data_IF_771599619200
#
_entry.id   IF_771599619200
#
_cell.length_a   1.000
_cell.length_b   1.000
_cell.length_c   1.000
_cell.angle_alpha   90.00
_cell.angle_beta   90.00
_cell.angle_gamma   90.00
#
_symmetry.space_group_name_H-M   'P 1'
#
loop_
_entity.id
_entity.type
_entity.pdbx_description
1 polymer ?
#
# COMPACT_ATOMS: atom_id res chain seq x y z
N UNK A 1 -10.61 2.51 -32.25
CA UNK A 1 -11.51 1.25 -31.93
C UNK A 1 -11.05 0.00 -31.78
N UNK A 2 -10.95 -0.76 -33.39
CA UNK A 2 -11.18 -1.84 -33.92
C UNK A 2 -9.16 -2.59 -33.01
N UNK A 3 -8.42 -1.39 -33.47
CA UNK A 3 -6.76 -2.38 -32.73
C UNK A 3 -7.04 -2.25 -31.11
N UNK A 4 -7.53 -1.49 -30.49
CA UNK A 4 -7.54 -1.55 -28.75
C UNK A 4 -8.03 -2.86 -28.55
N UNK A 5 -9.05 -3.15 -29.52
CA UNK A 5 -10.27 -4.37 -28.48
C UNK A 5 -9.34 -5.64 -29.29
N UNK A 6 -8.20 -6.10 -30.11
CA UNK A 6 -7.51 -6.98 -30.20
C UNK A 6 -6.17 -7.13 -29.11
N UNK A 7 -5.97 -6.50 -29.24
CA UNK A 7 -4.86 -5.84 -28.13
C UNK A 7 -5.49 -6.64 -26.45
N UNK A 8 -6.37 -6.14 -26.09
CA UNK A 8 -7.31 -6.14 -25.02
C UNK A 8 -7.66 -7.73 -25.19
N UNK A 9 -8.18 -8.69 -25.96
CA UNK A 9 -7.83 -9.77 -25.98
C UNK A 9 -7.20 -10.64 -26.03
N UNK A 10 -5.71 -10.26 -26.25
CA UNK A 10 -4.75 -10.80 -26.08
C UNK A 10 -4.15 -10.75 -24.98
N UNK A 11 -4.09 -9.63 -24.31
CA UNK A 11 -3.42 -9.58 -22.92
C UNK A 11 -4.47 -10.75 -22.09
N UNK A 12 -5.75 -10.42 -22.09
CA UNK A 12 -6.78 -11.45 -21.51
C UNK A 12 -6.66 -12.46 -21.51
N UNK A 13 -6.15 -13.42 -22.72
CA UNK A 13 -5.53 -14.53 -23.12
C UNK A 13 -4.14 -14.72 -22.40
N UNK A 14 -3.15 -14.30 -21.78
CA UNK A 14 -1.87 -14.03 -21.58
C UNK A 14 -2.56 -14.26 -20.27
N UNK A 15 -3.01 -13.03 -19.66
CA UNK A 15 -3.48 -13.62 -18.29
C UNK A 15 -4.23 -14.51 -17.75
N UNK A 16 -5.21 -15.31 -18.50
CA UNK A 16 -5.24 -16.37 -18.51
C UNK A 16 -4.47 -17.68 -18.19
N UNK A 17 -3.40 -17.51 -18.80
CA UNK A 17 -2.46 -18.63 -19.18
C UNK A 17 -1.88 -18.44 -17.69
N UNK A 18 -1.18 -17.48 -17.45
CA UNK A 18 -0.82 -16.41 -15.71
C UNK A 18 -1.88 -17.62 -15.04
N UNK A 19 -2.38 -17.27 -14.76
CA UNK A 19 -4.14 -17.48 -14.02
C UNK A 19 -4.01 -19.01 -13.83
N UNK A 20 -3.54 -19.68 -15.02
CA UNK A 20 -4.11 -21.25 -15.03
C UNK A 20 -2.70 -22.00 -14.17
N UNK A 21 -1.53 -21.56 -14.65
CA UNK A 21 -0.26 -21.59 -13.76
C UNK A 21 -0.17 -21.57 -12.78
N UNK A 22 -0.60 -20.20 -11.95
CA UNK A 22 -0.64 -19.59 -10.51
C UNK A 22 -1.73 -20.69 -9.47
N UNK A 23 -2.70 -21.38 -10.81
CA UNK A 23 -3.53 -22.39 -9.68
C UNK A 23 -3.08 -23.74 -10.25
N UNK A 24 -2.94 -24.27 -9.11
CA UNK A 24 -2.25 -25.65 -8.99
C UNK A 24 -3.47 -26.67 -8.99
N UNK A 25 -4.61 -26.07 -8.53
CA UNK A 25 -6.01 -26.66 -7.97
C UNK A 25 -6.73 -26.76 -9.49
N UNK A 26 -6.17 -26.14 -10.70
CA UNK A 26 -6.96 -26.07 -11.64
C UNK A 26 -8.02 -24.67 -11.41
N UNK A 27 -7.72 -24.41 -12.70
CA UNK A 27 -9.09 -23.00 -13.08
C UNK A 27 -10.53 -23.62 -13.48
N UNK A 28 -11.91 -23.56 -13.17
CA UNK A 28 -13.30 -23.75 -13.80
C UNK A 28 -13.40 -22.76 -14.93
N UNK A 29 -14.68 -22.94 -15.37
CA UNK A 29 -15.13 -21.68 -16.42
C UNK A 29 -15.43 -20.36 -15.45
N UNK A 30 -16.40 -20.94 -14.47
CA UNK A 30 -16.90 -19.48 -13.06
C UNK A 30 -15.57 -18.86 -12.87
N UNK A 31 -14.27 -19.62 -12.95
CA UNK A 31 -13.41 -18.55 -12.42
C UNK A 31 -13.25 -17.85 -13.06
N UNK A 32 -12.88 -18.47 -14.48
CA UNK A 32 -12.53 -17.32 -15.84
C UNK A 32 -13.75 -16.08 -16.05
N UNK A 33 -15.14 -16.51 -15.56
CA UNK A 33 -15.86 -15.38 -15.55
C UNK A 33 -16.42 -14.63 -14.57
N UNK A 34 -15.46 -15.16 -13.48
CA UNK A 34 -15.38 -13.86 -12.30
C UNK A 34 -13.99 -13.27 -12.52
N UNK A 35 -13.01 -13.84 -13.06
CA UNK A 35 -11.55 -13.09 -12.87
C UNK A 35 -11.32 -12.03 -14.00
N UNK A 36 -12.41 -12.41 -15.42
CA UNK A 36 -11.97 -11.66 -16.69
C UNK A 36 -13.12 -10.52 -16.60
N UNK A 37 -14.33 -10.41 -15.74
CA UNK A 37 -15.76 -10.18 -15.99
C UNK A 37 -16.26 -10.79 -17.29
N UNK A 38 -16.16 -11.30 -18.05
CA UNK A 38 -17.12 -11.90 -19.27
C UNK A 38 -17.98 -12.76 -18.54
N UNK A 39 -18.55 -12.92 -20.23
CA UNK A 39 -19.70 -14.08 -20.60
C UNK A 39 -19.44 -15.26 -20.42
N UNK A 40 -19.72 -16.58 -19.70
CA UNK A 40 -19.99 -17.72 -19.92
C UNK A 40 -19.12 -18.35 -21.29
N UNK A 41 -19.69 -17.86 -22.43
CA UNK A 41 -19.63 -18.30 -23.83
C UNK A 41 -17.97 -17.45 -24.32
N UNK A 42 -17.80 -16.50 -23.60
CA UNK A 42 -16.44 -15.89 -24.05
C UNK A 42 -15.56 -16.86 -23.08
N UNK A 43 -15.56 -17.05 -22.17
CA UNK A 43 -14.68 -17.78 -20.97
C UNK A 43 -14.38 -19.19 -21.67
N UNK A 44 -15.34 -20.04 -22.50
CA UNK A 44 -14.82 -21.53 -23.14
C UNK A 44 -14.26 -20.74 -24.43
N UNK A 45 -14.66 -20.02 -24.99
CA UNK A 45 -13.50 -19.23 -25.68
C UNK A 45 -12.35 -18.86 -25.70
N UNK A 46 -12.16 -18.46 -24.84
CA UNK A 46 -10.43 -18.19 -23.85
C UNK A 46 -10.22 -19.20 -23.32
N UNK A 47 -10.45 -20.10 -23.01
CA UNK A 47 -9.78 -21.71 -22.43
C UNK A 47 -10.17 -22.77 -24.18
N UNK A 48 -10.69 -22.24 -24.74
CA UNK A 48 -10.61 -23.17 -26.56
C UNK A 48 -9.09 -22.73 -26.74
N UNK A 49 -8.95 -21.11 -26.67
CA UNK A 49 -7.91 -20.74 -27.45
C UNK A 49 -6.72 -21.10 -26.43
N UNK A 50 -6.74 -21.23 -24.96
CA UNK A 50 -5.49 -21.69 -24.86
C UNK A 50 -5.30 -23.26 -24.78
N UNK A 51 -6.17 -24.20 -25.17
CA UNK A 51 -6.20 -25.56 -25.36
C UNK A 51 -5.50 -25.54 -26.40
N UNK A 52 -5.87 -24.93 -27.64
CA UNK A 52 -5.38 -25.18 -29.18
C UNK A 52 -3.97 -24.56 -28.94
N UNK A 53 -3.34 -23.56 -27.67
CA UNK A 53 -1.65 -23.29 -27.96
C UNK A 53 -1.05 -24.30 -27.03
N UNK A 54 -1.50 -24.74 -26.07
CA UNK A 54 -1.22 -25.89 -25.01
C UNK A 54 -1.88 -27.00 -24.46
N UNK A 55 -1.71 -28.44 -25.92
CA UNK A 55 -2.14 -29.77 -25.83
C UNK A 55 -1.94 -30.41 -25.17
N UNK A 56 -1.25 -29.75 -24.08
CA UNK A 56 -0.91 -30.42 -22.17
C UNK A 56 -1.65 -30.36 -21.34
N UNK A 57 -2.70 -29.42 -21.71
CA UNK A 57 -3.73 -29.00 -20.71
C UNK A 57 -3.82 -30.09 -19.67
N UNK A 58 -4.38 -29.93 -18.63
CA UNK A 58 -4.83 -31.39 -17.53
C UNK A 58 -6.08 -30.73 -17.56
N UNK A 59 -6.82 -31.77 -18.10
CA UNK A 59 -8.43 -31.72 -17.32
C UNK A 59 -9.00 -32.59 -16.39
N UNK A 60 -9.19 -31.94 -15.04
CA UNK A 60 -9.74 -33.04 -14.05
C UNK A 60 -11.42 -32.86 -13.98
N UNK A 61 -12.36 -33.60 -13.31
CA UNK A 61 -13.81 -33.84 -12.91
C UNK A 61 -14.01 -33.89 -11.80
N UNK A 62 -13.90 -32.55 -11.14
CA UNK A 62 -14.54 -32.57 -9.74
C UNK A 62 -15.86 -32.77 -9.26
N UNK A 63 -16.35 -32.68 -8.17
CA UNK A 63 -18.01 -32.49 -7.47
C UNK A 63 -18.40 -31.70 -8.31
N UNK A 64 -19.87 -32.76 -8.42
CA UNK A 64 -20.86 -32.29 -9.51
C UNK A 64 -20.63 -31.80 -10.98
N UNK A 65 -19.48 -32.92 -12.08
CA UNK A 65 -19.05 -32.95 -13.13
C UNK A 65 -18.34 -31.51 -13.55
N UNK A 66 -18.28 -31.08 -12.33
CA UNK A 66 -17.64 -29.21 -13.00
C UNK A 66 -15.97 -30.17 -13.48
N UNK A 67 -16.02 -29.47 -14.23
CA UNK A 67 -13.77 -29.33 -14.92
C UNK A 67 -13.86 -28.19 -14.74
N UNK A 68 -12.02 -28.69 -14.13
CA UNK A 68 -10.84 -27.71 -14.33
C UNK A 68 -10.14 -28.13 -15.30
N UNK A 69 -8.97 -26.86 -15.43
CA UNK A 69 -8.13 -26.76 -16.10
C UNK A 69 -7.14 -26.33 -15.73
N UNK A 70 -6.10 -26.60 -15.68
CA UNK A 70 -4.42 -26.49 -14.85
C UNK A 70 -3.37 -26.85 -16.50
N UNK A 71 -2.70 -25.96 -16.20
CA UNK A 71 -1.35 -26.14 -16.90
C UNK A 71 0.10 -26.75 -16.65
N UNK A 72 0.70 -27.47 -17.37
CA UNK A 72 1.79 -28.34 -16.45
C UNK A 72 2.92 -26.93 -15.78
N UNK A 73 3.38 -27.27 -14.67
CA UNK A 73 4.90 -26.38 -14.65
C UNK A 73 5.48 -27.36 -15.07
N UNK A 74 6.16 -26.55 -16.89
CA UNK A 74 7.30 -26.91 -17.48
C UNK A 74 8.46 -26.79 -16.25
N UNK A 75 9.20 -27.55 -15.92
CA UNK A 75 10.45 -27.86 -15.09
C UNK A 75 11.29 -26.63 -15.57
N UNK A 76 11.57 -24.96 -15.16
CA UNK A 76 12.49 -24.40 -15.12
C UNK A 76 11.97 -23.13 -16.26
N UNK A 77 10.89 -23.09 -16.77
CA UNK A 77 10.15 -22.16 -17.31
C UNK A 77 9.08 -21.46 -17.45
N UNK A 78 8.60 -20.56 -16.32
CA UNK A 78 7.83 -19.88 -16.35
C UNK A 78 7.46 -19.09 -16.80
N UNK A 79 6.41 -19.09 -18.40
CA UNK A 79 6.57 -18.37 -19.31
C UNK A 79 5.61 -17.19 -18.59
N UNK A 80 5.91 -15.77 -17.75
CA UNK A 80 5.47 -15.02 -17.22
C UNK A 80 5.22 -14.04 -18.45
N UNK A 81 4.11 -13.30 -18.98
CA UNK A 81 4.13 -12.68 -19.74
C UNK A 81 3.67 -11.34 -18.94
N UNK A 82 4.21 -10.32 -18.91
CA UNK A 82 3.87 -9.00 -18.59
C UNK A 82 3.98 -7.83 -19.77
N UNK A 83 2.40 -7.21 -19.67
CA UNK A 83 1.90 -6.18 -20.20
C UNK A 83 3.20 -5.18 -20.04
N UNK A 84 3.00 -4.32 -20.78
CA UNK A 84 3.68 -2.85 -21.19
C UNK A 84 3.20 -2.06 -19.91
N UNK A 85 1.80 -2.38 -19.48
CA UNK A 85 1.23 -1.16 -18.52
C UNK A 85 1.75 -2.03 -16.97
N UNK A 86 2.06 -2.91 -16.76
CA UNK A 86 2.57 -3.81 -15.47
C UNK A 86 3.80 -2.98 -15.69
N UNK A 87 4.63 -3.13 -16.61
CA UNK A 87 6.27 -2.75 -16.25
C UNK A 87 5.91 -1.18 -16.44
N UNK A 88 5.44 -0.09 -16.86
CA UNK A 88 4.69 1.21 -16.26
C UNK A 88 4.70 1.77 -15.15
N UNK A 89 3.63 0.58 -14.66
CA UNK A 89 3.22 0.21 -13.07
C UNK A 89 4.14 -0.06 -11.82
N UNK A 90 5.33 -0.82 -12.33
CA UNK A 90 6.51 -1.17 -11.71
C UNK A 90 7.57 -0.07 -11.70
N UNK A 91 7.51 0.80 -12.72
CA UNK A 91 8.79 1.58 -12.94
C UNK A 91 7.81 3.32 -12.16
N UNK A 92 6.71 3.28 -12.51
CA UNK A 92 5.88 4.20 -11.68
C UNK A 92 6.23 4.02 -10.31
N UNK A 93 5.90 3.11 -9.59
CA UNK A 93 6.32 2.55 -8.38
C UNK A 93 7.39 2.72 -7.78
N UNK A 94 8.88 2.62 -8.74
CA UNK A 94 10.23 2.70 -8.15
C UNK A 94 10.24 4.16 -7.93
N UNK A 95 9.95 4.76 -9.27
CA UNK A 95 9.97 6.65 -9.34
C UNK A 95 9.11 7.18 -8.27
N UNK A 96 8.56 6.70 -7.78
CA UNK A 96 6.90 7.41 -5.99
C UNK A 96 8.31 6.44 -5.25
N UNK A 97 8.68 5.27 -5.04
CA UNK A 97 9.81 5.03 -3.99
C UNK A 97 10.65 5.47 -3.55
N UNK A 98 11.48 6.30 -4.92
CA UNK A 98 12.94 6.90 -4.74
C UNK A 98 12.50 8.67 -3.80
N UNK A 99 11.25 8.88 -3.95
CA UNK A 99 11.32 9.82 -3.39
C UNK A 99 11.06 9.59 -1.85
N UNK A 100 10.77 8.60 -1.19
CA UNK A 100 9.74 8.01 0.12
C UNK A 100 10.94 7.29 0.56
N UNK A 101 12.05 5.78 0.09
CA UNK A 101 12.68 5.32 0.62
C UNK A 101 12.93 4.39 -0.71
N UNK A 102 15.03 4.93 -0.28
CA UNK A 102 15.57 4.48 -1.45
C UNK A 102 16.10 2.83 -1.47
N UNK A 103 15.93 2.49 0.03
CA UNK A 103 15.67 1.03 -0.23
C UNK A 103 14.73 -0.08 -0.61
N UNK A 104 12.80 0.60 -0.96
CA UNK A 104 12.36 -0.10 -1.32
C UNK A 104 12.18 0.37 -2.83
N UNK A 105 13.06 1.46 -3.43
CA UNK A 105 13.19 1.75 -4.83
C UNK A 105 14.12 0.39 -5.20
N UNK A 106 14.84 0.27 -4.86
CA UNK A 106 16.40 -0.85 -5.40
C UNK A 106 15.32 -2.62 -5.24
N UNK A 107 14.67 -2.52 -3.86
CA UNK A 107 13.50 -4.30 -4.19
C UNK A 107 13.22 -3.75 -5.25
N UNK A 108 12.14 -2.99 -5.99
CA UNK A 108 11.54 -2.91 -7.18
C UNK A 108 11.90 -2.95 -8.25
N UNK A 109 13.56 -2.55 -8.16
CA UNK A 109 14.24 -1.89 -9.36
C UNK A 109 15.19 -3.58 -9.59
N UNK A 110 15.12 -4.48 -8.35
CA UNK A 110 15.01 -6.01 -8.30
C UNK A 110 14.19 -6.50 -8.88
N UNK A 111 13.23 -6.23 -8.43
CA UNK A 111 11.74 -7.31 -9.16
C UNK A 111 11.87 -6.79 -10.54
N UNK A 112 11.69 -5.91 -11.39
CA UNK A 112 12.32 -5.36 -12.38
C UNK A 112 12.66 -5.36 -13.62
N UNK A 113 14.54 -5.71 -13.04
CA UNK A 113 15.07 -6.93 -13.84
C UNK A 113 14.69 -8.53 -13.47
N UNK A 114 14.36 -8.69 -13.07
CA UNK A 114 14.23 -10.41 -12.84
C UNK A 114 12.97 -10.21 -13.98
N UNK A 115 12.12 -9.65 -14.45
CA UNK A 115 10.78 -9.64 -15.42
C UNK A 115 11.75 -9.16 -16.58
N UNK A 116 12.57 -8.55 -16.66
CA UNK A 116 13.54 -8.05 -17.74
C UNK A 116 14.43 -9.66 -18.14
N UNK A 117 14.79 -9.94 -17.42
CA UNK A 117 15.25 -11.41 -17.73
C UNK A 117 14.11 -12.76 -18.11
N UNK A 118 13.15 -12.45 -17.30
CA UNK A 118 12.23 -13.66 -17.74
C UNK A 118 11.86 -13.59 -18.93
N UNK A 119 11.77 -12.00 -19.33
CA UNK A 119 10.82 -11.38 -20.67
C UNK A 119 11.77 -11.98 -21.88
N UNK A 120 13.28 -11.87 -21.31
CA UNK A 120 13.98 -11.98 -22.56
C UNK A 120 14.30 -10.40 -22.96
N UNK A 121 15.72 -9.95 -23.06
CA UNK A 121 16.15 -8.63 -23.33
C UNK A 121 15.63 -8.23 -24.82
N UNK A 122 15.49 -8.90 -25.62
CA UNK A 122 15.26 -8.63 -27.18
C UNK A 122 13.64 -8.10 -27.18
N UNK A 123 13.08 -8.79 -25.96
CA UNK A 123 11.22 -8.70 -25.95
C UNK A 123 11.10 -7.21 -25.18
N UNK A 124 11.99 -7.29 -24.20
CA UNK A 124 12.32 -6.13 -23.35
C UNK A 124 12.75 -4.77 -24.35
N UNK A 125 13.61 -4.67 -25.09
CA UNK A 125 14.23 -3.64 -25.69
C UNK A 125 13.09 -2.99 -26.43
N UNK A 126 11.85 -3.89 -26.92
CA UNK A 126 10.95 -3.80 -28.09
C UNK A 126 9.77 -2.63 -27.22
N UNK A 127 9.36 -3.01 -26.07
CA UNK A 127 8.52 -2.42 -25.06
C UNK A 127 9.06 -1.16 -24.15
N UNK A 128 10.69 -1.16 -24.20
CA UNK A 128 10.98 -0.04 -23.36
C UNK A 128 11.01 1.48 -23.64
N UNK A 129 10.87 1.52 -25.53
CA UNK A 129 10.75 2.71 -25.86
C UNK A 129 8.96 3.46 -25.24
N UNK A 130 8.31 2.64 -25.47
CA UNK A 130 6.67 2.70 -25.21
C UNK A 130 6.71 2.90 -23.75
N UNK A 131 7.15 2.20 -22.63
CA UNK A 131 6.88 2.51 -21.56
C UNK A 131 7.76 3.54 -21.08
N UNK A 132 9.10 4.22 -21.87
CA UNK A 132 9.49 5.67 -21.60
C UNK A 132 8.79 6.52 -21.75
N UNK A 133 8.01 6.46 -23.01
CA UNK A 133 7.23 8.04 -23.53
C UNK A 133 6.17 8.20 -22.24
N UNK A 134 5.10 6.67 -21.88
CA UNK A 134 4.12 6.54 -20.96
C UNK A 134 4.97 7.31 -19.54
N UNK A 135 6.42 7.00 -19.21
CA UNK A 135 6.71 7.85 -18.17
C UNK A 135 7.45 8.88 -18.22
N UNK A 136 7.12 9.43 -19.06
CA UNK A 136 7.38 11.27 -19.61
C UNK A 136 6.22 11.84 -19.59
N UNK A 137 5.14 11.38 -20.30
CA UNK A 137 3.99 11.83 -19.89
C UNK A 137 3.03 11.72 -18.46
N UNK A 138 3.17 10.54 -17.61
CA UNK A 138 2.88 10.70 -16.14
C UNK A 138 4.24 11.48 -15.56
N UNK A 139 3.36 12.35 -14.92
CA UNK A 139 4.67 13.54 -13.75
C UNK A 139 3.61 13.18 -12.85
N UNK A 140 4.26 13.34 -11.33
CA UNK A 140 3.89 13.36 -10.03
C UNK A 140 4.54 14.57 -9.35
N UNK A 141 3.48 15.69 -8.99
CA UNK A 141 3.68 16.84 -8.24
C UNK A 141 5.08 16.59 -7.17
N UNK A 142 6.17 17.27 -7.07
CA UNK A 142 6.57 17.08 -5.76
C UNK A 142 5.85 18.03 -4.42
N UNK A 143 5.66 17.09 -3.71
CA UNK A 143 4.86 17.45 -2.53
C UNK A 143 6.18 18.34 -1.89
N UNK A 144 6.23 19.10 -0.83
CA UNK A 144 7.38 19.50 0.15
C UNK A 144 6.87 18.48 1.54
N UNK A 145 8.36 18.21 1.93
CA UNK A 145 8.08 16.80 2.94
C UNK A 145 9.26 16.45 3.25
N UNK A 146 9.73 15.83 4.25
CA UNK A 146 11.28 15.69 5.03
C UNK A 146 11.63 14.37 4.39
N UNK A 147 12.84 14.58 3.59
CA UNK A 147 14.01 13.47 3.44
C UNK A 147 14.18 12.54 4.02
N UNK A 148 13.60 11.49 3.60
CA UNK A 148 14.20 9.72 4.74
C UNK A 148 15.59 9.66 4.63
N UNK A 149 16.03 9.78 5.65
CA UNK A 149 17.67 9.63 5.70
C UNK A 149 17.99 8.27 5.94
N UNK A 150 17.15 7.32 6.23
CA UNK A 150 17.83 5.77 7.33
C UNK A 150 18.38 5.18 6.35
N UNK A 151 19.65 4.43 7.07
CA UNK A 151 20.67 3.70 6.64
C UNK A 151 19.98 2.42 6.10
N UNK A 152 20.25 1.72 4.96
CA UNK A 152 20.15 0.27 4.81
C UNK A 152 19.87 -0.83 5.63
N UNK A 153 21.35 -0.65 6.44
CA UNK A 153 21.60 -1.38 6.93
C UNK A 153 20.84 -1.21 8.95
N UNK A 154 20.67 -0.22 9.07
CA UNK A 154 20.00 0.24 10.36
C UNK A 154 18.24 -0.20 10.00
N UNK A 155 17.61 0.00 8.80
CA UNK A 155 16.41 -1.17 8.48
C UNK A 155 16.28 -2.54 8.75
N UNK A 156 17.54 -3.13 8.29
CA UNK A 156 17.75 -4.22 8.29
C UNK A 156 17.39 -4.99 9.75
N UNK A 157 18.63 -3.97 10.57
CA UNK A 157 18.37 -4.86 11.66
C UNK A 157 17.23 -4.50 12.08
N UNK A 158 16.27 -3.35 12.54
CA UNK A 158 15.14 -3.50 12.68
C UNK A 158 14.04 -4.62 12.40
N UNK A 159 14.64 -4.82 11.08
CA UNK A 159 13.24 -5.87 10.49
C UNK A 159 13.73 -7.14 10.89
N UNK A 160 14.98 -7.46 11.63
CA UNK A 160 15.15 -8.62 12.07
C UNK A 160 14.58 -8.70 13.00
N UNK A 161 14.98 -7.97 14.17
CA UNK A 161 14.44 -7.34 15.16
C UNK A 161 13.18 -7.74 15.78
N UNK A 162 12.26 -6.95 14.94
CA UNK A 162 10.69 -7.07 14.78
C UNK A 162 10.54 -8.46 14.63
N UNK A 163 10.98 -9.42 13.58
CA UNK A 163 10.50 -10.63 13.09
C UNK A 163 11.02 -11.86 14.18
N UNK A 164 12.35 -11.56 14.56
CA UNK A 164 12.65 -12.72 15.73
C UNK A 164 11.88 -12.16 17.24
N UNK A 165 11.49 -11.01 17.73
CA UNK A 165 10.79 -10.35 18.71
C UNK A 165 11.23 -10.05 19.79
N UNK A 166 12.82 -9.93 18.96
CA UNK A 166 14.14 -9.42 20.01
C UNK A 166 13.76 -8.16 20.84
N UNK A 167 14.18 -7.82 21.80
CA UNK A 167 14.31 -6.62 22.12
C UNK A 167 15.48 -5.53 22.08
N UNK A 168 15.20 -4.31 21.80
CA UNK A 168 16.54 -3.57 21.68
C UNK A 168 16.60 -2.38 22.12
N UNK A 169 17.91 -2.01 22.14
CA UNK A 169 18.31 -0.32 22.45
C UNK A 169 18.32 0.43 21.37
N UNK A 170 17.29 1.87 21.29
CA UNK A 170 17.73 2.76 19.97
C UNK A 170 18.20 4.36 20.90
N UNK A 171 19.07 4.35 20.42
CA UNK A 171 20.01 5.97 21.28
C UNK A 171 19.23 7.05 20.06
N UNK A 172 18.02 7.44 20.81
CA UNK A 172 17.02 8.49 20.43
C UNK A 172 17.63 9.85 20.78
N UNK A 173 17.45 10.82 19.72
CA UNK A 173 17.11 12.32 19.95
C UNK A 173 15.85 12.61 20.28
N UNK A 174 15.51 13.30 21.03
CA UNK A 174 14.53 14.73 21.52
C UNK A 174 14.69 15.61 21.27
N UNK A 175 13.51 16.80 21.47
CA UNK A 175 13.42 17.97 21.98
C UNK A 175 13.96 18.08 23.55
N UNK A 176 13.49 16.90 23.98
CA UNK A 176 13.54 17.03 25.44
C UNK A 176 14.64 16.45 26.24
N UNK A 177 15.06 15.54 25.67
CA UNK A 177 15.38 14.26 26.49
C UNK A 177 16.42 12.87 25.72
N UNK A 178 17.60 13.39 24.90
CA UNK A 178 18.46 12.63 24.32
C UNK A 178 18.44 11.56 24.86
N UNK A 179 19.48 10.13 24.62
CA UNK A 179 19.47 8.89 25.34
C UNK A 179 19.39 7.77 25.21
N UNK A 180 19.47 6.37 25.47
CA UNK A 180 19.54 5.39 25.31
C UNK A 180 17.73 5.29 25.87
N UNK A 181 17.49 3.98 25.03
CA UNK A 181 16.01 3.38 25.20
C UNK A 181 15.37 2.08 25.22
N UNK A 182 15.62 1.38 26.25
CA UNK A 182 15.06 -0.43 25.81
C UNK A 182 13.27 -0.47 25.00
N UNK A 183 13.35 -0.95 24.23
CA UNK A 183 12.43 -0.78 23.53
C UNK A 183 11.48 -2.32 22.58
N UNK A 184 9.99 -2.96 23.04
CA UNK A 184 10.24 -4.06 22.37
C UNK A 184 9.65 -3.29 20.62
N UNK A 185 10.21 -3.65 19.43
CA UNK A 185 9.55 -3.43 18.09
C UNK A 185 8.47 -4.02 18.00
N UNK A 186 7.79 -3.45 17.63
CA UNK A 186 6.30 -3.69 16.77
C UNK A 186 6.16 -3.71 15.34
N UNK A 187 6.36 -2.67 14.69
CA UNK A 187 6.41 -2.70 12.86
C UNK A 187 6.60 -0.78 12.52
N UNK A 188 6.79 -0.62 11.85
CA UNK A 188 6.72 0.46 10.97
C UNK A 188 5.49 1.02 10.46
N UNK A 189 5.23 2.46 10.53
CA UNK A 189 4.45 3.41 10.01
C UNK A 189 4.77 4.34 9.30
N UNK A 190 4.70 4.41 7.82
CA UNK A 190 4.86 5.29 6.95
C UNK A 190 4.20 6.42 6.72
N UNK A 191 4.61 7.35 6.60
CA UNK A 191 3.42 8.63 6.06
C UNK A 191 4.50 10.18 5.82
N UNK A 192 4.27 11.36 6.18
CA UNK A 192 5.21 12.19 5.94
C UNK A 192 6.31 12.02 6.52
N UNK A 193 6.58 11.23 7.58
CA UNK A 193 7.65 10.69 8.49
C UNK A 193 7.51 9.24 8.56
N UNK A 194 8.81 8.69 8.69
CA UNK A 194 8.54 7.24 8.83
C UNK A 194 8.59 6.78 10.65
N UNK A 195 7.81 6.25 10.99
CA UNK A 195 8.15 6.00 12.88
C UNK A 195 8.19 4.84 13.09
N UNK A 196 9.42 4.11 13.68
CA UNK A 196 9.40 2.90 14.52
C UNK A 196 8.46 2.39 16.15
N UNK A 197 7.28 1.72 15.88
CA UNK A 197 5.82 1.58 16.30
C UNK A 197 6.51 0.73 17.57
N UNK A 198 7.35 0.87 18.79
CA UNK A 198 7.67 0.24 19.93
C UNK A 198 6.90 0.21 21.22
N UNK A 199 6.66 -0.45 21.86
CA UNK A 199 6.57 -0.71 23.22
C UNK A 199 7.93 -0.35 24.46
N UNK A 200 7.21 1.23 24.97
CA UNK A 200 8.34 1.84 25.85
C UNK A 200 8.60 1.18 26.93
N UNK A 201 9.46 0.23 27.45
CA UNK A 201 9.91 -0.20 28.32
C UNK A 201 9.62 0.33 30.03
N UNK A 202 10.01 1.14 29.92
CA UNK A 202 9.99 2.57 31.01
C UNK A 202 8.68 3.44 31.17
N UNK A 203 8.05 3.47 30.15
CA UNK A 203 6.50 4.07 29.84
C UNK A 203 5.85 3.71 29.78
N UNK A 204 5.60 2.19 29.79
CA UNK A 204 4.81 1.43 30.02
C UNK A 204 3.23 1.32 28.85
N UNK A 205 3.91 1.87 27.44
CA UNK A 205 3.37 2.57 26.44
C UNK A 205 3.85 2.09 25.16
N UNK A 206 2.74 2.36 24.49
CA UNK A 206 3.26 2.11 22.60
C UNK A 206 3.86 3.33 22.45
N UNK A 207 4.98 3.51 21.74
CA UNK A 207 5.66 5.20 21.13
C UNK A 207 5.86 4.82 19.58
N UNK A 208 6.04 6.36 19.04
CA UNK A 208 6.58 6.47 17.99
C UNK A 208 7.72 6.71 17.98
N UNK A 209 8.58 6.18 17.04
CA UNK A 209 9.92 6.81 17.30
C UNK A 209 10.46 7.23 15.56
N UNK A 210 10.88 8.28 15.68
CA UNK A 210 10.54 8.95 14.31
C UNK A 210 12.15 8.15 13.88
N UNK A 211 12.19 7.64 12.95
CA UNK A 211 13.71 6.91 12.32
C UNK A 211 14.40 8.16 12.10
N UNK A 212 14.37 9.15 11.59
CA UNK A 212 15.69 10.00 11.48
C UNK A 212 16.06 10.18 13.08
N UNK A 213 15.88 10.53 13.80
CA UNK A 213 15.96 10.57 15.36
C UNK A 213 16.64 9.21 15.87
N UNK A 214 16.79 8.54 15.30
CA UNK A 214 17.22 7.04 15.98
C UNK A 214 19.11 7.28 15.55
N UNK A 215 19.92 7.17 16.31
CA UNK A 215 21.40 7.14 15.70
C UNK A 215 21.81 5.90 15.83
N UNK A 216 21.39 4.97 16.63
CA UNK A 216 22.41 3.98 17.15
C UNK A 216 21.10 3.02 17.74
N UNK A 217 21.65 1.76 16.96
CA UNK A 217 20.64 0.28 17.47
C UNK A 217 21.36 -0.47 17.80
N UNK A 218 21.06 -0.91 19.03
CA UNK A 218 21.66 -1.85 19.48
C UNK A 218 20.34 -3.69 19.92
N UNK A 219 20.60 -4.66 19.28
CA UNK A 219 19.72 -5.65 18.81
C UNK A 219 20.25 -6.30 20.62
N UNK A 220 19.32 -6.62 21.88
CA UNK A 220 19.40 -7.28 22.84
C UNK A 220 19.53 -8.81 22.85
N UNK A 221 20.48 -9.89 23.19
CA UNK A 221 19.83 -11.22 23.36
C UNK A 221 18.65 -11.25 24.65
N UNK A 222 17.72 -10.66 24.50
CA UNK A 222 16.21 -11.14 24.89
C UNK A 222 15.01 -10.90 24.27
N UNK A 223 13.96 -11.95 24.14
CA UNK A 223 12.82 -12.10 23.27
C UNK A 223 11.85 -10.91 24.15
N UNK A 224 10.99 -10.82 23.53
CA UNK A 224 9.64 -9.97 24.16
C UNK A 224 8.63 -11.24 23.40
N UNK A 225 7.74 -11.20 24.79
CA UNK A 225 5.76 -11.74 24.26
C UNK A 225 5.89 -10.60 23.11
N UNK A 226 5.23 -10.97 22.04
CA UNK A 226 4.13 -10.11 21.27
C UNK A 226 3.28 -9.96 21.82
N UNK A 227 2.41 -8.96 22.03
CA UNK A 227 0.59 -9.07 22.23
C UNK A 227 -0.20 -9.51 20.92
N UNK A 228 -0.62 -10.87 20.59
CA UNK A 228 -1.37 -11.13 19.77
C UNK A 228 -2.59 -10.22 19.69
N UNK A 229 -3.13 -9.68 20.10
CA UNK A 229 -4.18 -8.17 20.07
C UNK A 229 -3.73 -7.38 19.18
N UNK A 230 -2.57 -6.84 19.39
CA UNK A 230 -1.83 -6.03 18.44
C UNK A 230 -2.12 -5.92 17.53
N UNK A 231 -2.42 -5.14 17.04
CA UNK A 231 -2.52 -4.86 15.35
C UNK A 231 -2.33 -3.46 15.12
N UNK A 232 -0.85 -3.55 14.40
CA UNK A 232 -0.46 -2.05 13.86
C UNK A 232 -1.03 -1.43 12.80
N UNK A 233 -2.40 -2.01 11.99
CA UNK A 233 -3.55 -1.23 11.38
C UNK A 233 -4.52 -0.52 12.15
N UNK A 234 -5.18 -1.44 12.93
CA UNK A 234 -6.18 -0.93 14.30
C UNK A 234 -5.54 0.34 14.74
N UNK A 235 -4.01 0.09 15.17
CA UNK A 235 -3.51 1.44 15.77
C UNK A 235 -3.03 2.55 15.34
N UNK A 236 -2.93 1.89 13.94
CA UNK A 236 -2.80 3.35 12.75
C UNK A 236 -4.62 3.93 12.67
N UNK A 237 -5.50 3.42 12.44
CA UNK A 237 -6.29 3.66 12.18
C UNK A 237 -7.13 4.63 13.78
N UNK A 238 -6.69 4.46 14.69
CA UNK A 238 -7.22 5.23 15.88
C UNK A 238 -6.57 6.78 15.63
N UNK A 239 -6.06 7.35 14.26
CA UNK A 239 -5.34 8.59 14.43
C UNK A 239 -5.58 8.92 13.12
N UNK A 240 -5.99 10.32 12.62
CA UNK A 240 -6.35 10.98 11.49
C UNK A 240 -4.67 10.64 10.43
N UNK A 241 -3.62 10.70 11.50
CA UNK A 241 -2.46 10.64 10.70
C UNK A 241 -1.33 9.66 12.06
N UNK A 242 -0.40 10.42 12.02
CA UNK A 242 0.65 9.47 12.75
C UNK A 242 0.74 10.06 14.37
N UNK A 243 0.23 10.99 14.26
CA UNK A 243 -0.11 11.65 15.84
C UNK A 243 -1.01 10.68 16.93
N UNK A 244 -0.93 9.81 17.55
CA UNK A 244 -1.79 9.11 18.39
C UNK A 244 -1.93 10.02 19.74
N UNK A 245 -3.41 10.40 20.19
CA UNK A 245 -3.78 10.55 21.41
C UNK A 245 -5.21 9.67 21.54
N UNK A 246 -6.03 10.12 22.38
CA UNK A 246 -6.98 9.47 22.66
C UNK A 246 -8.07 9.73 21.60
N UNK A 247 -8.81 8.57 20.66
CA UNK A 247 -9.51 8.88 19.46
C UNK A 247 -11.14 9.83 20.45
N UNK A 248 -11.32 10.58 19.48
CA UNK A 248 -12.75 11.39 19.73
C UNK A 248 -13.89 11.15 18.53
N UNK A 249 -14.89 11.54 18.65
CA UNK A 249 -15.69 12.42 17.74
C UNK A 249 -15.68 13.15 16.63
N UNK A 250 -15.53 13.10 15.55
CA UNK A 250 -15.25 14.01 14.73
C UNK A 250 -16.21 14.42 13.35
N UNK A 251 -16.93 15.37 13.76
CA UNK A 251 -18.02 15.95 12.79
C UNK A 251 -17.21 16.93 12.19
N UNK A 252 -17.07 16.99 10.23
CA UNK A 252 -16.52 18.40 9.76
C UNK A 252 -18.04 18.73 9.02
N UNK A 253 -18.45 19.74 8.53
CA UNK A 253 -19.70 20.32 7.68
C UNK A 253 -18.67 21.12 6.71
N UNK A 254 -18.50 20.56 5.13
CA UNK A 254 -18.01 21.52 4.04
C UNK A 254 -19.43 21.93 3.28
N UNK A 255 -19.24 23.09 3.11
CA UNK A 255 -20.26 23.71 2.21
C UNK A 255 -20.73 23.51 0.88
N UNK A 256 -21.70 23.72 0.55
CA UNK A 256 -22.16 23.25 -0.73
C UNK A 256 -20.99 23.51 -2.29
N UNK A 257 -20.07 24.62 -1.88
CA UNK A 257 -19.22 24.81 -2.77
C UNK A 257 -17.79 23.80 -3.13
N UNK A 258 -17.80 23.45 -2.07
CA UNK A 258 -16.83 22.43 -2.17
C UNK A 258 -17.03 20.71 -1.82
N UNK A 259 -18.28 20.64 -1.50
CA UNK A 259 -18.63 19.30 -1.02
C UNK A 259 -18.91 18.30 -1.80
N UNK A 260 -18.99 18.42 -3.54
CA UNK A 260 -18.32 17.54 -4.45
C UNK A 260 -16.89 17.45 -4.54
N UNK A 261 -16.39 18.13 -4.27
CA UNK A 261 -15.12 18.16 -4.12
C UNK A 261 -14.32 17.14 -2.87
N UNK A 262 -14.80 17.97 -1.57
CA UNK A 262 -14.49 16.49 -0.29
C UNK A 262 -15.11 15.16 -0.27
N UNK A 263 -16.30 14.98 -1.17
CA UNK A 263 -16.93 13.69 -1.45
C UNK A 263 -15.66 12.59 -1.80
N UNK A 264 -15.03 13.73 -2.39
CA UNK A 264 -13.80 12.55 -3.51
C UNK A 264 -12.42 12.22 -2.74
N UNK A 265 -12.49 13.06 -1.26
CA UNK A 265 -11.56 12.49 -0.24
C UNK A 265 -12.08 11.40 0.81
N UNK A 266 -10.64 10.42 1.04
CA UNK A 266 -10.77 9.66 2.32
C UNK A 266 -10.01 10.29 3.10
N UNK A 267 -11.07 10.91 4.12
CA UNK A 267 -9.81 11.85 5.45
C UNK A 267 -9.59 10.39 6.32
N UNK A 268 -10.68 9.54 6.40
CA UNK A 268 -10.50 8.57 7.57
C UNK A 268 -10.88 7.25 7.02
N UNK A 269 -9.97 6.16 7.34
CA UNK A 269 -10.73 4.76 6.64
C UNK A 269 -12.57 4.03 6.97
N UNK A 270 -12.61 4.77 8.46
CA UNK A 270 -14.09 4.18 8.58
C UNK A 270 -15.09 5.79 8.63
N UNK A 271 -14.74 6.30 8.25
CA UNK A 271 -15.67 7.67 7.68
C UNK A 271 -16.94 7.33 6.97
N UNK A 272 -17.74 8.35 7.59
CA UNK A 272 -19.05 7.99 7.21
C UNK A 272 -19.75 9.96 6.16
N UNK A 273 -19.83 9.65 5.04
CA UNK A 273 -20.55 11.06 4.60
C UNK A 273 -21.63 10.83 3.99
N UNK A 274 -22.23 12.24 4.43
CA UNK A 274 -23.92 12.52 4.25
C UNK A 274 -23.98 13.97 3.49
N UNK A 275 -24.56 13.81 2.16
CA UNK A 275 -25.03 15.10 1.52
C UNK A 275 -26.35 15.68 2.37
N UNK A 276 -26.24 16.90 2.39
CA UNK A 276 -27.41 17.90 3.48
C UNK A 276 -28.48 18.39 1.92
N UNK A 277 -29.65 18.59 2.68
CA UNK A 277 -30.69 19.07 1.61
C UNK A 277 -29.97 20.25 1.11
N UNK A 278 -29.62 21.19 2.09
CA UNK A 278 -28.56 22.72 1.16
C UNK A 278 -27.50 22.34 0.32
N UNK A 279 -27.18 21.17 0.24
CA UNK A 279 -26.30 20.40 -0.74
C UNK A 279 -24.45 20.85 0.10
N UNK A 280 -24.52 21.01 1.46
CA UNK A 280 -23.38 20.57 2.35
C UNK A 280 -23.27 19.37 2.80
N UNK A 281 -21.75 19.12 2.49
CA UNK A 281 -21.45 17.64 2.84
C UNK A 281 -21.11 17.86 4.73
N UNK A 282 -21.69 16.68 5.14
CA UNK A 282 -21.48 16.35 6.43
C UNK A 282 -20.30 15.08 6.40
N UNK A 283 -19.01 15.01 7.34
CA UNK A 283 -18.25 14.04 7.04
C UNK A 283 -17.96 13.74 8.79
N UNK A 284 -18.54 12.15 9.33
CA UNK A 284 -18.00 11.72 10.60
C UNK A 284 -17.09 10.88 10.83
N UNK A 285 -16.45 10.38 11.61
CA UNK A 285 -15.69 9.07 11.81
C UNK A 285 -14.82 9.64 13.28
N UNK A 286 -14.09 8.67 13.72
CA UNK A 286 -13.68 8.36 15.53
C UNK A 286 -11.94 8.42 15.17
N UNK A 287 -11.22 8.84 15.42
CA UNK A 287 -9.84 9.24 15.61
C UNK A 287 -9.48 10.49 16.66
N UNK A 288 -8.09 9.97 16.69
CA UNK A 288 -7.25 10.95 17.63
C UNK A 288 -6.13 12.19 16.42
N UNK A 289 -5.51 13.14 16.81
CA UNK A 289 -5.03 13.85 16.13
C UNK A 289 -5.30 14.63 15.34
N UNK A 290 -6.08 15.64 16.41
CA UNK A 290 -6.45 16.89 16.11
C UNK A 290 -5.64 17.96 15.45
N UNK A 291 -3.98 17.83 15.70
CA UNK A 291 -2.86 18.37 14.95
C UNK A 291 -3.02 18.48 13.69
N UNK A 292 -3.02 17.44 13.03
CA UNK A 292 -2.49 16.79 11.80
C UNK A 292 -4.03 17.04 11.10
N UNK A 293 -5.33 17.08 11.88
CA UNK A 293 -6.66 17.29 11.26
C UNK A 293 -6.69 18.95 11.35
N UNK A 294 -6.13 19.77 11.89
CA UNK A 294 -5.87 21.03 12.11
C UNK A 294 -5.42 21.52 10.54
N UNK A 295 -4.16 21.12 10.00
CA UNK A 295 -3.37 21.34 9.12
C UNK A 295 -3.84 20.38 8.12
N UNK A 296 -4.47 19.50 7.77
CA UNK A 296 -5.37 19.16 6.74
C UNK A 296 -6.80 20.17 6.63
N UNK A 297 -7.54 20.66 7.60
CA UNK A 297 -8.68 21.48 7.19
C UNK A 297 -7.73 22.95 6.79
N UNK A 298 -7.12 23.29 7.06
CA UNK A 298 -6.44 24.61 6.61
C UNK A 298 -6.49 24.25 5.37
N UNK A 299 -6.26 23.17 3.82
CA UNK A 299 -6.06 23.16 3.00
C UNK A 299 -7.63 23.80 2.35
N UNK A 300 -8.74 23.59 3.10
CA UNK A 300 -10.24 23.99 2.75
C UNK A 300 -10.75 25.75 3.12
N UNK A 301 -9.72 25.80 3.66
CA UNK A 301 -10.01 27.61 4.03
C UNK A 301 -11.40 27.34 5.16
N UNK A 302 -12.15 29.03 4.71
CA UNK A 302 -13.43 28.95 5.22
C UNK A 302 -14.44 27.62 4.81
N UNK A 303 -14.27 27.23 3.62
CA UNK A 303 -15.22 26.05 3.47
C UNK A 303 -15.30 24.97 4.48
N UNK A 304 -14.65 24.75 5.46
CA UNK A 304 -15.11 23.88 6.25
C UNK A 304 -15.27 23.98 7.94
N UNK A 305 -16.53 23.69 8.53
CA UNK A 305 -16.31 24.09 9.97
C UNK A 305 -16.11 22.93 10.57
N UNK A 306 -15.90 22.80 11.86
CA UNK A 306 -15.69 21.69 12.78
C UNK A 306 -16.73 21.71 13.57
N UNK A 307 -17.84 20.50 13.46
CA UNK A 307 -18.65 20.91 14.72
C UNK A 307 -18.66 19.84 15.79
N UNK A 308 -17.74 18.80 15.16
CA UNK A 308 -17.32 17.96 16.70
C UNK A 308 -15.98 17.66 16.30
N UNK A 309 -15.19 18.00 17.62
CA UNK A 309 -15.34 18.29 18.97
C UNK A 309 -15.39 19.50 18.97
N UNK A 310 -16.37 20.11 19.63
CA UNK A 310 -16.52 21.14 20.18
C UNK A 310 -15.35 21.94 20.63
N UNK A 311 -14.39 21.32 21.84
CA UNK A 311 -13.08 22.19 21.54
C UNK A 311 -12.04 21.92 20.96
N UNK A 312 -12.58 21.54 19.64
CA UNK A 312 -11.44 21.48 18.77
C UNK A 312 -10.22 22.69 18.80
N UNK A 313 -10.61 23.86 19.15
CA UNK A 313 -9.81 24.69 18.85
C UNK A 313 -8.29 24.67 19.83
N UNK A 314 -9.01 24.34 21.28
CA UNK A 314 -7.98 23.88 22.39
C UNK A 314 -7.36 22.78 22.13
N UNK A 315 -7.53 21.19 21.41
CA UNK A 315 -6.81 20.86 21.27
C UNK A 315 -6.15 20.31 20.23
N UNK A 316 -5.92 21.81 19.38
CA UNK A 316 -5.47 22.05 18.17
C UNK A 316 -3.79 22.47 18.55
N UNK A 317 -4.11 22.93 19.77
CA UNK A 317 -2.81 23.32 20.35
C UNK A 317 -1.29 23.65 19.66
N UNK A 318 -1.27 24.46 19.07
CA UNK A 318 0.14 24.61 19.12
C UNK A 318 0.01 25.73 20.41
N UNK A 319 0.66 25.41 21.68
CA UNK A 319 1.03 26.43 22.83
C UNK A 319 2.10 27.12 22.04
N UNK A 320 1.75 28.55 21.57
CA UNK A 320 2.58 29.48 21.72
C UNK A 320 4.12 29.17 22.30
N UNK A 321 5.00 28.88 22.49
CA UNK A 321 6.14 28.85 22.92
C UNK A 321 6.78 30.45 23.00
#
# INVERSE_FOLDING_TARGET
MRLSMIYKKTDDLMNLVTFMQANSDGVCIQDIMDKFNVSRRTAIRMKDAIKLKYPNIIEDTRDKNIKYWSLPKEEGKTNLFFSLNEINAVQNAIKLMKKSSELEAEHLENVLNKIKVSIGQDAFNRIEPDAEVLLETEGYALRPGPKLTVNKEFMEKLRHAIIACKQIRIKYQSKTNDGWRTVYPYGFLYGNKHYLIAWHTKRFKMCHFDLNNISEIEILDKYFARDEKFSLQKFSENSFGIYQEAPFDVEWLFDSVVANDASKYVFHPNQQMTFNEDGSLTVKFRAGGAREMDWHLYTWGNHVKVIEPKDFDERKIFKKV
#
